data_IF_257269933247
#
_entry.id   IF_257269933247
#
_cell.length_a   1.000
_cell.length_b   1.000
_cell.length_c   1.000
_cell.angle_alpha   90.00
_cell.angle_beta   90.00
_cell.angle_gamma   90.00
#
_symmetry.space_group_name_H-M   'P 1'
#
loop_
_entity.id
_entity.type
_entity.pdbx_description
1 polymer ?
#
# COMPACT_ATOMS: atom_id res chain seq x y z
N UNK A 1 37.34 -23.67 -1.94
CA UNK A 1 37.32 -24.66 -1.09
C UNK A 1 36.03 -24.13 -0.16
N UNK A 2 34.35 -24.88 -0.66
CA UNK A 2 33.41 -24.18 -0.57
C UNK A 2 33.10 -24.64 0.95
N UNK A 3 33.32 -23.97 2.00
CA UNK A 3 32.84 -24.29 3.19
C UNK A 3 31.74 -24.23 3.90
N UNK A 4 30.92 -25.17 3.77
CA UNK A 4 29.41 -25.14 3.70
C UNK A 4 29.22 -25.05 5.12
N UNK A 5 29.06 -24.31 5.76
CA UNK A 5 28.12 -23.43 7.03
C UNK A 5 26.90 -23.89 6.87
N UNK A 6 26.70 -25.30 7.71
CA UNK A 6 25.34 -25.35 8.42
C UNK A 6 24.06 -24.55 8.69
N UNK A 7 23.51 -23.64 8.11
CA UNK A 7 22.69 -22.95 8.10
C UNK A 7 21.30 -23.59 9.37
N UNK A 8 21.38 -22.61 10.46
CA UNK A 8 20.57 -22.58 11.20
C UNK A 8 19.30 -23.02 11.07
N UNK A 9 18.69 -22.73 10.00
CA UNK A 9 17.05 -23.12 9.25
C UNK A 9 17.13 -24.59 8.66
N UNK A 10 16.74 -25.25 9.53
CA UNK A 10 16.57 -26.39 8.92
C UNK A 10 15.89 -27.07 7.69
N UNK A 11 16.51 -27.77 6.43
CA UNK A 11 15.54 -28.32 5.40
C UNK A 11 14.18 -29.07 5.62
N UNK A 12 13.00 -28.55 5.53
CA UNK A 12 11.93 -28.97 6.09
C UNK A 12 11.43 -30.12 4.82
N UNK A 13 10.51 -30.66 5.57
CA UNK A 13 10.09 -32.26 4.43
C UNK A 13 8.90 -32.33 4.20
N UNK A 14 7.85 -30.68 4.88
CA UNK A 14 7.07 -30.42 4.74
C UNK A 14 6.20 -29.00 5.22
N UNK A 15 5.42 -28.03 4.44
CA UNK A 15 4.88 -26.86 4.77
C UNK A 15 4.24 -26.54 6.66
N UNK A 16 3.62 -28.25 7.19
CA UNK A 16 3.45 -27.93 8.16
C UNK A 16 4.90 -28.47 9.24
N UNK A 17 5.32 -29.13 8.93
CA UNK A 17 6.93 -28.69 9.33
C UNK A 17 7.38 -27.23 9.80
N UNK A 18 7.79 -26.93 9.06
CA UNK A 18 8.23 -25.45 8.47
C UNK A 18 7.45 -24.17 9.42
N UNK A 19 6.02 -24.54 9.42
CA UNK A 19 4.92 -23.39 10.37
C UNK A 19 5.19 -24.29 11.51
N UNK A 20 5.18 -25.26 11.48
CA UNK A 20 4.97 -25.91 13.46
C UNK A 20 6.80 -25.24 14.10
N UNK A 21 7.79 -24.91 13.70
CA UNK A 21 8.99 -24.77 13.55
C UNK A 21 8.85 -22.98 14.26
N UNK A 22 8.97 -22.28 13.04
CA UNK A 22 8.37 -20.78 13.21
C UNK A 22 7.12 -21.04 14.34
N UNK A 23 6.44 -21.44 14.45
CA UNK A 23 5.42 -21.33 15.93
C UNK A 23 6.20 -21.14 17.12
N UNK A 24 7.29 -22.31 17.08
CA UNK A 24 7.89 -22.49 18.26
C UNK A 24 9.47 -21.36 18.45
N UNK A 25 10.13 -21.35 17.57
CA UNK A 25 11.22 -20.48 17.23
C UNK A 25 10.83 -19.18 17.52
N UNK A 26 11.84 -17.99 17.95
CA UNK A 26 11.90 -16.58 17.77
C UNK A 26 12.67 -16.47 16.32
N UNK A 27 12.10 -15.44 15.29
CA UNK A 27 12.69 -15.91 14.21
C UNK A 27 13.95 -15.07 14.05
N UNK A 28 14.04 -13.51 15.37
CA UNK A 28 15.29 -12.92 15.16
C UNK A 28 16.52 -13.57 15.63
N UNK A 29 16.42 -15.04 16.39
CA UNK A 29 17.19 -15.85 16.32
C UNK A 29 18.65 -16.45 15.22
N UNK A 30 17.64 -15.72 14.07
CA UNK A 30 17.89 -16.00 12.63
C UNK A 30 18.17 -15.36 11.17
N UNK A 31 18.39 -13.87 11.90
CA UNK A 31 18.36 -12.47 11.68
C UNK A 31 19.89 -12.21 10.39
N UNK A 32 20.89 -13.21 11.39
CA UNK A 32 21.80 -13.47 10.49
C UNK A 32 21.61 -14.25 9.15
N UNK A 33 21.03 -15.22 8.76
CA UNK A 33 20.19 -15.89 7.47
C UNK A 33 19.89 -14.92 6.94
N UNK A 34 18.79 -14.06 7.21
CA UNK A 34 17.71 -12.90 6.37
C UNK A 34 18.64 -12.01 5.69
N UNK A 35 17.79 -11.58 4.37
CA UNK A 35 18.20 -10.48 3.49
C UNK A 35 17.19 -9.39 4.44
N UNK A 36 17.90 -8.19 4.20
CA UNK A 36 16.51 -6.73 4.57
C UNK A 36 16.09 -6.58 3.08
N UNK A 37 14.65 -6.09 3.76
CA UNK A 37 14.21 -5.89 2.37
C UNK A 37 13.61 -4.74 2.75
N UNK A 38 13.34 -3.72 1.77
CA UNK A 38 13.15 -2.16 2.00
C UNK A 38 11.07 -1.88 2.05
N UNK A 39 11.08 -2.10 2.59
CA UNK A 39 9.64 -1.59 3.11
C UNK A 39 8.89 -0.46 2.83
N UNK A 40 8.08 -0.55 1.86
CA UNK A 40 7.61 0.98 1.42
C UNK A 40 6.04 0.79 2.23
N UNK A 41 6.18 1.64 3.44
CA UNK A 41 4.54 1.98 3.99
C UNK A 41 3.74 2.87 2.61
N UNK A 42 2.75 2.64 2.21
CA UNK A 42 2.03 3.36 1.60
C UNK A 42 1.31 4.45 2.24
N UNK A 43 1.88 5.90 2.47
CA UNK A 43 0.99 6.85 3.34
C UNK A 43 -0.42 7.26 2.66
N UNK A 44 -0.86 6.77 4.27
CA UNK A 44 -2.63 6.66 3.46
C UNK A 44 -3.06 8.13 3.99
N UNK A 45 -3.89 8.43 2.43
CA UNK A 45 -4.52 9.71 2.35
C UNK A 45 -5.34 9.99 3.21
N UNK A 46 -5.33 11.32 3.80
CA UNK A 46 -6.92 11.17 5.22
C UNK A 46 -7.43 11.78 4.11
N UNK A 47 -9.15 11.24 3.71
CA UNK A 47 -10.13 11.55 3.05
C UNK A 47 -10.76 13.25 3.62
N UNK A 48 -11.18 13.98 3.43
CA UNK A 48 -11.62 15.25 3.55
C UNK A 48 -13.34 15.03 2.42
N UNK A 49 -14.95 15.49 4.00
CA UNK A 49 -15.64 15.48 3.32
C UNK A 49 -16.54 16.77 2.77
N UNK A 50 -17.30 16.83 1.80
CA UNK A 50 -17.12 18.37 1.32
C UNK A 50 -18.40 18.53 1.03
N UNK A 51 -19.00 19.14 1.86
CA UNK A 51 -20.36 19.25 1.58
C UNK A 51 -21.17 19.87 0.20
N UNK A 52 -21.94 19.33 -0.67
CA UNK A 52 -22.69 20.42 -1.85
C UNK A 52 -24.10 20.01 -1.88
N UNK A 53 -24.29 21.06 -2.27
CA UNK A 53 -25.91 20.96 -2.23
C UNK A 53 -26.33 19.99 -3.51
N UNK A 54 -27.50 19.60 -3.84
CA UNK A 54 -27.71 18.23 -4.70
C UNK A 54 -28.08 18.94 -6.46
N UNK A 55 -27.91 19.87 -6.69
CA UNK A 55 -27.61 20.91 -8.22
C UNK A 55 -26.55 20.53 -8.51
N UNK A 56 -25.42 21.04 -7.35
CA UNK A 56 -23.98 20.70 -7.82
C UNK A 56 -23.58 19.14 -7.73
N UNK A 57 -23.99 18.76 -6.85
CA UNK A 57 -23.62 17.07 -6.91
C UNK A 57 -23.74 16.68 -8.18
N UNK A 58 -25.48 16.89 -8.75
CA UNK A 58 -25.91 16.36 -10.07
C UNK A 58 -24.78 16.76 -11.12
N UNK A 59 -24.88 18.03 -11.29
CA UNK A 59 -23.70 18.28 -12.26
C UNK A 59 -22.41 17.55 -12.30
N UNK A 60 -21.46 17.93 -11.16
CA UNK A 60 -20.03 17.35 -10.78
C UNK A 60 -20.02 15.72 -11.43
N UNK A 61 -21.89 14.55 -11.22
CA UNK A 61 -21.34 13.65 -11.96
C UNK A 61 -21.63 13.70 -13.08
N UNK A 62 -22.74 13.59 -13.59
CA UNK A 62 -22.86 14.28 -14.87
C UNK A 62 -21.69 14.59 -15.89
N UNK A 63 -20.97 15.61 -15.62
CA UNK A 63 -19.21 15.99 -15.76
C UNK A 63 -18.24 15.18 -15.71
N UNK A 64 -18.26 14.13 -14.88
CA UNK A 64 -17.68 13.21 -14.40
C UNK A 64 -17.88 11.78 -15.53
N UNK A 65 -19.21 11.70 -15.52
CA UNK A 65 -19.66 10.96 -16.21
C UNK A 65 -19.23 10.90 -18.07
N UNK A 66 -19.58 12.08 -18.56
CA UNK A 66 -19.08 12.64 -19.66
C UNK A 66 -17.90 12.23 -20.14
N UNK A 67 -16.92 12.75 -19.09
CA UNK A 67 -15.29 12.66 -19.17
C UNK A 67 -14.95 10.82 -18.71
N UNK A 68 -15.92 10.17 -18.65
CA UNK A 68 -15.30 8.72 -18.30
C UNK A 68 -14.34 8.59 -16.96
N UNK A 69 -14.91 8.76 -16.08
CA UNK A 69 -14.00 9.23 -14.56
C UNK A 69 -14.96 9.19 -13.33
N UNK A 70 -14.59 9.01 -12.42
CA UNK A 70 -15.47 8.86 -11.23
C UNK A 70 -15.52 10.60 -10.56
N UNK A 71 -16.91 11.14 -9.76
CA UNK A 71 -16.96 12.20 -9.61
C UNK A 71 -15.88 12.46 -8.82
N UNK A 72 -15.51 11.98 -7.72
CA UNK A 72 -14.53 12.15 -7.05
C UNK A 72 -12.64 12.34 -7.66
N UNK A 73 -12.71 11.39 -8.62
CA UNK A 73 -11.83 11.98 -9.38
C UNK A 73 -11.84 13.22 -10.01
N UNK A 74 -12.41 13.71 -10.77
CA UNK A 74 -12.95 14.91 -11.27
C UNK A 74 -12.46 15.90 -10.41
N UNK A 75 -13.54 16.07 -9.30
CA UNK A 75 -13.07 16.73 -8.12
C UNK A 75 -12.13 17.04 -7.41
N UNK A 76 -10.83 16.11 -7.23
CA UNK A 76 -9.57 15.60 -6.90
C UNK A 76 -8.88 16.78 -7.98
N UNK A 77 -8.92 16.21 -9.54
CA UNK A 77 -8.08 16.97 -10.78
C UNK A 77 -8.65 18.32 -10.28
N UNK A 78 -9.78 19.23 -10.24
CA UNK A 78 -9.75 20.32 -10.59
C UNK A 78 -9.69 21.10 -9.01
N UNK A 79 -9.45 20.58 -7.63
CA UNK A 79 -9.12 21.38 -6.62
C UNK A 79 -7.39 21.07 -6.89
N UNK A 80 -7.08 19.90 -7.38
CA UNK A 80 -5.56 20.29 -7.37
C UNK A 80 -4.82 21.53 -8.74
N UNK A 81 -5.83 21.52 -9.79
CA UNK A 81 -5.72 22.42 -10.96
C UNK A 81 -5.68 23.98 -10.08
N UNK A 82 -6.65 24.31 -9.20
CA UNK A 82 -6.75 25.50 -8.78
C UNK A 82 -6.04 25.57 -7.39
N UNK A 83 -5.52 24.74 -7.21
CA UNK A 83 -4.07 24.76 -6.08
C UNK A 83 -2.98 25.42 -6.64
N UNK A 84 -2.60 24.60 -7.62
CA UNK A 84 -1.48 25.30 -8.92
C UNK A 84 -1.37 26.61 -9.19
N UNK A 85 -2.89 26.93 -9.53
CA UNK A 85 -2.55 28.41 -10.18
C UNK A 85 -2.81 29.64 -9.17
N UNK A 86 -3.14 29.21 -7.71
CA UNK A 86 -3.08 29.83 -7.25
C UNK A 86 -1.67 29.82 -6.31
N UNK A 87 -0.82 29.11 -6.33
CA UNK A 87 1.07 28.92 -5.96
C UNK A 87 1.40 30.18 -7.02
N UNK A 88 0.73 30.27 -8.18
CA UNK A 88 2.12 31.22 -9.19
C UNK A 88 1.56 32.59 -9.28
#
# INVERSE_FOLDING_TARGET
MTNTSKSKIPAFKSIQEEAAFWDTHDFTDYEDEFKPVQVHFAKKERPVTVRFDRQTLTQLTQTAREKGMATTTLIRMWVLERLKMAQA
#
